data_IF_293721523855
#
_entry.id   IF_293721523855
#
_cell.length_a   1.000
_cell.length_b   1.000
_cell.length_c   1.000
_cell.angle_alpha   90.00
_cell.angle_beta   90.00
_cell.angle_gamma   90.00
#
_symmetry.space_group_name_H-M   'P 1'
#
loop_
_entity.id
_entity.type
_entity.pdbx_description
1 polymer ?
#
# COMPACT_ATOMS: atom_id res chain seq x y z
N UNK A 1 -12.93 -2.45 6.13
CA UNK A 1 -12.27 -2.63 7.79
C UNK A 1 -12.27 -1.81 9.04
N UNK A 2 -11.98 -1.95 9.71
CA UNK A 2 -11.70 -1.21 10.72
C UNK A 2 -10.49 -1.19 11.15
N UNK A 3 -9.51 -0.51 11.22
CA UNK A 3 -8.15 -0.99 11.82
C UNK A 3 -8.48 -0.12 12.91
N UNK A 4 -8.64 -0.66 14.08
CA UNK A 4 -8.70 -0.21 15.68
C UNK A 4 -7.86 -1.14 16.59
N UNK A 5 -6.74 -0.05 17.04
CA UNK A 5 -6.06 0.96 16.98
C UNK A 5 -5.94 1.93 15.73
N UNK A 6 -6.12 2.98 15.07
CA UNK A 6 -5.95 3.97 13.74
C UNK A 6 -4.51 3.26 13.62
N UNK A 7 -4.65 2.55 12.42
CA UNK A 7 -3.48 2.28 11.26
C UNK A 7 -3.10 0.65 12.06
N UNK A 8 -3.32 0.02 12.85
CA UNK A 8 -2.92 -1.24 14.03
C UNK A 8 -2.19 -2.27 13.11
N UNK A 9 -1.30 -2.63 13.61
CA UNK A 9 -0.40 -3.65 12.69
C UNK A 9 -1.22 -4.80 12.49
N UNK A 10 -1.14 -4.91 10.70
CA UNK A 10 -1.91 -6.53 10.27
C UNK A 10 -0.76 -6.83 9.15
N UNK A 11 -1.22 -8.11 8.78
CA UNK A 11 -0.14 -8.69 7.72
C UNK A 11 -1.08 -8.48 6.38
N UNK A 12 -0.81 -8.67 4.97
CA UNK A 12 -1.53 -8.50 4.20
C UNK A 12 -2.63 -9.98 4.06
N UNK A 13 -2.15 -11.19 4.68
CA UNK A 13 -2.55 -12.40 5.02
C UNK A 13 -4.45 -11.92 6.15
N UNK A 14 -4.18 -11.02 7.00
CA UNK A 14 -5.15 -10.40 8.08
C UNK A 14 -5.92 -9.72 7.04
N UNK A 15 -5.80 -9.26 5.79
CA UNK A 15 -6.37 -8.73 4.81
C UNK A 15 -7.17 -9.37 3.95
N UNK A 16 -6.44 -10.12 3.26
CA UNK A 16 -6.78 -11.12 2.64
C UNK A 16 -7.97 -12.23 2.83
N UNK A 17 -8.09 -12.53 4.25
CA UNK A 17 -8.68 -13.40 5.11
C UNK A 17 -8.25 -14.88 4.82
N UNK A 18 -6.84 -15.05 4.74
CA UNK A 18 -5.74 -16.83 4.35
C UNK A 18 -6.86 -17.44 4.08
N UNK A 19 -7.71 -17.14 2.71
CA UNK A 19 -8.41 -17.89 1.79
C UNK A 19 -9.89 -18.05 1.71
N UNK A 20 -10.81 -17.14 2.86
CA UNK A 20 -11.91 -17.52 3.64
C UNK A 20 -12.49 -15.66 3.45
N UNK A 21 -12.13 -15.21 2.74
CA UNK A 21 -12.47 -13.16 2.75
C UNK A 21 -13.52 -12.75 3.77
N UNK A 22 -13.17 -13.45 4.97
CA UNK A 22 -13.21 -12.75 6.66
C UNK A 22 -12.72 -11.16 7.20
N UNK A 23 -12.01 -10.66 6.43
CA UNK A 23 -11.79 -9.03 7.08
C UNK A 23 -12.81 -8.21 6.14
N UNK A 24 -13.48 -8.22 5.71
CA UNK A 24 -14.54 -7.71 4.53
C UNK A 24 -15.89 -6.85 5.77
N UNK A 25 -15.79 -5.67 6.50
CA UNK A 25 -16.71 -5.30 7.44
C UNK A 25 -17.58 -4.36 6.65
N UNK A 26 -18.89 -4.86 6.42
CA UNK A 26 -19.94 -4.19 5.65
C UNK A 26 -20.30 -2.23 6.70
N UNK A 27 -20.14 -2.45 8.23
CA UNK A 27 -20.07 -1.34 8.73
C UNK A 27 -18.68 -0.49 8.68
N UNK A 28 -17.00 -0.57 8.33
CA UNK A 28 -16.25 -0.34 8.36
C UNK A 28 -15.76 1.20 7.42
N UNK A 29 -14.91 2.13 7.82
CA UNK A 29 -14.97 2.97 7.35
C UNK A 29 -13.83 3.51 6.63
N UNK A 30 -13.33 2.52 6.03
CA UNK A 30 -12.07 2.41 5.07
C UNK A 30 -12.52 1.37 4.26
N UNK A 31 -11.43 2.14 3.32
CA UNK A 31 -11.39 1.08 1.62
C UNK A 31 -9.87 0.66 1.67
N UNK A 32 -9.46 -0.96 2.32
CA UNK A 32 -8.34 -1.34 1.88
C UNK A 32 -7.94 -1.74 0.38
N UNK A 33 -6.67 -0.87 0.16
CA UNK A 33 -6.12 -1.11 -1.28
C UNK A 33 -5.23 -2.31 -0.97
N UNK A 34 -5.99 -3.21 -1.36
CA UNK A 34 -5.09 -4.61 -1.78
C UNK A 34 -4.00 -4.18 -2.47
N UNK A 35 -4.26 -4.51 -3.79
CA UNK A 35 -3.80 -3.89 -5.45
C UNK A 35 -3.58 -3.66 -6.09
N UNK A 36 -2.76 -2.78 -7.65
CA UNK A 36 -3.23 -2.38 -8.64
C UNK A 36 -2.16 -3.45 -9.82
N UNK A 37 -2.75 -4.38 -10.07
CA UNK A 37 -1.96 -4.89 -11.21
C UNK A 37 -2.32 -4.47 -12.91
N UNK A 38 -0.62 -4.27 -13.12
CA UNK A 38 -0.93 -3.77 -14.68
C UNK A 38 -0.09 -4.51 -15.66
N UNK A 39 -0.27 -5.15 -16.97
CA UNK A 39 0.28 -6.10 -17.56
C UNK A 39 1.46 -5.83 -17.87
N UNK A 40 2.39 -6.49 -18.14
CA UNK A 40 3.87 -5.64 -17.96
C UNK A 40 3.94 -4.84 -19.35
N UNK A 41 3.62 -5.43 -20.70
CA UNK A 41 3.22 -4.97 -21.84
C UNK A 41 2.72 -3.97 -22.16
N UNK A 42 1.98 -3.24 -21.15
CA UNK A 42 0.55 -2.17 -20.89
C UNK A 42 1.09 -0.73 -19.57
N UNK A 43 2.29 -0.99 -19.60
CA UNK A 43 2.95 -0.09 -18.03
C UNK A 43 3.49 0.91 -18.58
N UNK A 44 3.39 2.15 -18.12
CA UNK A 44 3.57 3.43 -18.19
C UNK A 44 2.90 4.21 -19.57
N UNK A 45 1.60 3.79 -19.47
CA UNK A 45 0.78 4.04 -20.31
C UNK A 45 -0.44 4.83 -19.39
N UNK A 46 -0.25 5.39 -18.23
CA UNK A 46 -1.31 6.41 -17.18
C UNK A 46 -2.34 4.99 -16.57
N UNK A 47 -2.47 3.82 -17.12
CA UNK A 47 -3.25 2.70 -16.24
C UNK A 47 -3.41 2.61 -14.64
N UNK A 48 -2.25 2.48 -14.14
CA UNK A 48 -2.15 2.51 -12.78
C UNK A 48 -2.24 3.69 -12.19
N UNK A 49 -2.53 5.17 -12.22
CA UNK A 49 -3.25 6.27 -12.05
C UNK A 49 -4.44 6.32 -12.33
N UNK A 50 -5.13 5.93 -13.78
CA UNK A 50 -6.06 5.70 -13.59
C UNK A 50 -7.32 4.96 -13.19
N UNK A 51 -6.39 3.89 -12.53
CA UNK A 51 -7.20 3.42 -12.06
C UNK A 51 -6.78 3.55 -9.85
N UNK A 52 -6.44 4.10 -9.61
CA UNK A 52 -5.90 4.86 -8.49
C UNK A 52 -7.14 5.96 -8.10
N UNK A 53 -7.16 6.39 -9.16
CA UNK A 53 -8.49 7.74 -9.76
C UNK A 53 -9.65 7.03 -9.22
N UNK A 54 -10.17 5.66 -9.77
CA UNK A 54 -11.50 5.05 -9.86
C UNK A 54 -11.31 5.04 -8.31
N UNK A 55 -10.54 4.19 -7.49
CA UNK A 55 -10.26 4.14 -6.71
C UNK A 55 -10.84 5.12 -5.63
N UNK A 56 -10.25 6.24 -5.63
CA UNK A 56 -10.40 7.44 -4.98
C UNK A 56 -12.05 7.83 -4.81
N UNK A 57 -12.65 7.67 -6.50
CA UNK A 57 -14.10 8.09 -6.71
C UNK A 57 -15.08 7.28 -5.72
N UNK A 58 -14.48 5.39 -6.17
CA UNK A 58 -15.35 4.72 -5.04
C UNK A 58 -15.23 4.83 -3.69
N UNK A 59 -14.18 5.28 -3.20
CA UNK A 59 -14.08 5.49 -1.82
C UNK A 59 -15.00 6.84 -1.07
N UNK A 60 -15.04 8.09 -1.97
CA UNK A 60 -15.97 9.05 -2.05
C UNK A 60 -17.32 8.72 -1.87
N UNK A 61 -17.88 8.05 -3.13
CA UNK A 61 -18.92 7.57 -3.53
C UNK A 61 -19.84 6.67 -2.49
N UNK A 62 -18.76 5.81 -1.58
CA UNK A 62 -18.92 4.74 -0.80
C UNK A 62 -19.57 5.75 0.61
N UNK A 63 -19.08 6.96 1.22
CA UNK A 63 -18.93 7.71 2.24
C UNK A 63 -18.15 7.19 3.32
N UNK A 64 -16.60 6.34 2.43
CA UNK A 64 -15.46 6.12 3.39
C UNK A 64 -14.71 7.31 3.99
N UNK A 65 -14.47 7.13 4.97
CA UNK A 65 -13.26 7.89 5.78
C UNK A 65 -11.94 8.05 4.67
N UNK A 66 -11.74 7.37 4.35
CA UNK A 66 -10.18 7.25 4.21
C UNK A 66 -9.99 5.84 3.53
N UNK A 67 -8.97 5.92 2.38
CA UNK A 67 -7.90 4.60 1.70
C UNK A 67 -6.83 4.45 2.53
N UNK A 68 -6.62 2.90 2.76
CA UNK A 68 -5.43 2.53 3.20
C UNK A 68 -4.79 1.29 2.56
N UNK A 69 -3.43 1.32 2.22
CA UNK A 69 -3.30 0.22 1.82
C UNK A 69 -1.92 -0.55 2.52
N UNK A 70 -1.34 -1.46 2.46
CA UNK A 70 -0.02 -2.06 2.93
C UNK A 70 1.27 -2.58 1.63
N UNK A 71 2.11 -1.48 1.33
CA UNK A 71 3.10 -1.84 -0.06
C UNK A 71 4.19 -2.43 0.58
N UNK A 72 5.01 -3.14 -0.63
CA UNK A 72 6.40 -3.38 -0.36
C UNK A 72 7.37 -2.55 -0.75
N UNK A 73 8.36 -2.43 0.01
CA UNK A 73 10.07 -1.68 -0.56
C UNK A 73 10.42 -2.45 -1.20
N UNK A 74 10.04 -2.13 -2.92
CA UNK A 74 10.75 -3.20 -3.69
C UNK A 74 12.46 -3.63 -4.13
N UNK A 75 12.92 -2.00 -3.83
CA UNK A 75 14.35 -1.74 -4.00
C UNK A 75 14.80 -1.95 -2.42
N UNK A 76 14.35 -2.20 -1.47
CA UNK A 76 15.35 -1.97 -0.29
C UNK A 76 15.90 -3.13 -0.56
N UNK A 77 16.05 -4.66 -0.42
CA UNK A 77 16.99 -5.36 -0.84
C UNK A 77 18.38 -4.96 -1.36
N UNK A 78 18.73 -4.15 -1.93
CA UNK A 78 19.53 -3.58 -2.03
C UNK A 78 20.39 -2.47 -1.16
N UNK A 79 19.48 -1.93 -0.03
CA UNK A 79 19.90 -1.14 1.04
C UNK A 79 19.83 -1.78 2.38
N UNK A 80 19.73 -3.36 2.61
CA UNK A 80 19.64 -4.30 3.84
C UNK A 80 20.45 -4.43 4.81
N UNK A 81 21.70 -4.07 3.98
CA UNK A 81 23.25 -3.87 4.66
C UNK A 81 23.45 -2.87 5.12
N UNK A 82 22.98 -1.53 4.21
CA UNK A 82 23.31 -0.26 5.09
C UNK A 82 22.46 0.45 5.42
N UNK A 83 21.45 0.13 5.67
CA UNK A 83 20.29 1.19 6.44
C UNK A 83 18.94 0.01 6.84
N UNK A 84 18.32 0.77 7.58
CA UNK A 84 17.19 0.55 8.34
C UNK A 84 16.06 0.22 7.32
N UNK A 85 14.90 -0.46 7.34
CA UNK A 85 13.74 -0.33 6.24
C UNK A 85 13.21 0.97 6.25
N UNK A 86 12.96 1.34 8.08
CA UNK A 86 12.30 3.08 8.38
C UNK A 86 13.42 3.85 7.60
N UNK A 87 14.92 3.92 7.91
CA UNK A 87 15.39 5.12 7.80
C UNK A 87 15.46 5.06 5.55
N UNK A 88 15.39 4.02 5.00
CA UNK A 88 15.38 3.43 3.27
C UNK A 88 13.81 4.58 3.37
N UNK A 89 12.75 4.38 4.02
CA UNK A 89 11.61 4.81 3.50
C UNK A 89 11.38 6.52 3.73
N UNK A 90 12.11 7.00 4.59
CA UNK A 90 12.36 8.24 5.36
C UNK A 90 13.29 8.93 4.00
N UNK A 91 14.31 8.17 3.64
CA UNK A 91 15.04 8.92 1.63
C UNK A 91 14.11 8.97 1.17
N UNK A 92 12.99 7.79 0.72
CA UNK A 92 12.42 8.13 -0.26
C UNK A 92 10.86 8.78 -0.06
N UNK A 93 10.53 9.07 0.44
CA UNK A 93 9.87 10.17 1.62
C UNK A 93 10.33 11.52 1.13
N UNK A 94 11.87 11.77 1.34
CA UNK A 94 12.04 13.03 1.19
C UNK A 94 12.86 13.36 -0.58
N UNK A 95 12.20 12.03 -1.16
CA UNK A 95 12.71 12.22 -2.37
C UNK A 95 14.23 12.51 -2.69
N UNK A 96 15.11 11.72 -2.05
CA UNK A 96 16.33 11.71 -1.85
C UNK A 96 16.31 9.83 -2.13
N UNK A 97 15.71 8.79 -2.22
CA UNK A 97 16.06 7.89 -3.01
C UNK A 97 14.32 7.32 -4.03
N UNK A 98 14.44 6.36 -4.83
CA UNK A 98 13.11 6.03 -5.66
C UNK A 98 13.18 4.87 -5.18
N UNK A 99 12.19 4.26 -4.82
CA UNK A 99 11.39 3.41 -4.64
C UNK A 99 10.39 3.28 -5.86
N UNK A 100 9.98 2.11 -6.33
CA UNK A 100 9.16 2.20 -7.97
C UNK A 100 7.77 2.27 -6.70
N UNK A 101 7.24 1.07 -6.07
CA UNK A 101 6.18 1.24 -5.71
C UNK A 101 6.46 2.01 -3.94
N UNK A 102 6.39 2.68 -3.25
CA UNK A 102 6.22 3.69 -2.31
C UNK A 102 6.47 4.84 -3.27
N UNK A 103 7.49 5.23 -4.25
CA UNK A 103 7.03 6.46 -4.72
C UNK A 103 5.74 6.92 -5.70
N UNK A 104 5.18 5.60 -6.03
CA UNK A 104 3.99 5.81 -6.92
C UNK A 104 2.89 5.83 -6.28
N UNK A 105 2.57 5.50 -4.63
CA UNK A 105 1.85 5.35 -3.59
C UNK A 105 2.25 6.93 -3.21
N UNK A 106 2.70 7.53 -3.26
CA UNK A 106 3.60 8.93 -2.43
C UNK A 106 2.73 10.16 -3.52
N UNK A 107 3.23 9.54 -4.78
CA UNK A 107 2.54 10.57 -6.06
C UNK A 107 1.00 10.41 -6.44
N UNK A 108 0.47 9.81 -6.02
CA UNK A 108 -1.16 9.29 -5.67
C UNK A 108 -1.41 10.01 -4.25
N UNK A 109 -0.96 10.66 -3.43
CA UNK A 109 -1.16 11.89 -2.48
C UNK A 109 -1.25 10.69 -1.27
N UNK A 110 -1.00 9.46 -1.30
CA UNK A 110 -0.84 8.88 -0.24
C UNK A 110 0.55 8.94 1.04
N UNK A 111 0.30 9.08 2.21
CA UNK A 111 1.27 9.73 3.39
C UNK A 111 1.35 7.97 3.88
N UNK A 112 2.79 8.21 3.90
CA UNK A 112 3.68 7.25 4.68
C UNK A 112 3.26 7.11 6.38
N UNK A 113 2.90 6.24 6.42
CA UNK A 113 2.51 6.22 7.82
C UNK A 113 3.78 5.76 8.92
N UNK A 114 4.00 4.20 8.18
CA UNK A 114 5.26 3.19 9.35
C UNK A 114 5.28 2.49 8.80
N UNK A 115 6.96 1.29 8.62
CA UNK A 115 6.87 0.11 8.40
C UNK A 115 5.90 -1.07 8.99
N UNK A 116 6.05 -2.11 8.16
CA UNK A 116 5.02 -3.03 8.88
C UNK A 116 6.00 -4.21 8.69
N UNK A 117 6.54 -4.90 10.19
CA UNK A 117 7.00 -6.09 9.77
C UNK A 117 6.66 -7.34 9.71
N UNK A 118 6.90 -8.31 8.81
CA UNK A 118 5.93 -9.46 8.12
C UNK A 118 4.92 -8.77 8.15
N UNK A 119 4.57 -8.03 6.88
CA UNK A 119 3.81 -7.94 6.24
C UNK A 119 3.35 -8.65 5.07
N UNK A 120 4.05 -9.44 4.39
CA UNK A 120 3.80 -10.17 3.84
C UNK A 120 5.02 -11.03 3.40
N UNK A 121 5.05 -12.34 2.73
CA UNK A 121 6.24 -13.08 1.93
C UNK A 121 6.19 -13.04 0.65
N UNK A 122 7.20 -12.68 0.49
CA UNK A 122 7.65 -12.12 -0.55
C UNK A 122 9.16 -12.30 -1.70
N UNK A 123 9.21 -13.08 -2.61
CA UNK A 123 10.34 -14.05 -2.83
C UNK A 123 10.96 -13.06 -3.15
N UNK A 124 10.95 -11.79 -3.58
CA UNK A 124 12.00 -10.70 -4.14
C UNK A 124 12.26 -9.76 -3.11
#
# INVERSE_FOLDING_TARGET
MLLQPEYRDHSWYDIVGHGNSTSHNPKGDTLYADDILTHPSYRRQGIGTALMNARKELCLKMGLRRIIGGGRLYNYCLYANLMSPDDYAKLVVKKMLVDPVLSFDLRNEFKFIRILSNYIADSR
#
